data_IF_693008217963
#
_entry.id   IF_693008217963
#
_cell.length_a   1.000
_cell.length_b   1.000
_cell.length_c   1.000
_cell.angle_alpha   90.00
_cell.angle_beta   90.00
_cell.angle_gamma   90.00
#
_symmetry.space_group_name_H-M   'P 1'
#
loop_
_entity.id
_entity.type
_entity.pdbx_description
1 polymer ?
#
# COMPACT_ATOMS: atom_id res chain seq x y z
N UNK A 1 83.23 24.24 5.47
CA UNK A 1 81.98 23.96 6.81
C UNK A 1 82.14 25.35 7.26
N UNK A 2 80.90 25.54 7.20
CA UNK A 2 80.31 27.47 7.05
C UNK A 2 79.81 27.37 8.20
N UNK A 3 80.24 28.90 8.78
CA UNK A 3 79.83 29.55 9.99
C UNK A 3 78.27 29.98 9.23
N UNK A 4 77.81 30.32 10.83
CA UNK A 4 76.57 30.94 11.34
C UNK A 4 75.42 31.39 10.87
N UNK A 5 74.54 31.04 11.68
CA UNK A 5 73.16 32.59 12.18
C UNK A 5 72.78 32.76 12.74
N UNK A 6 72.33 33.88 13.65
CA UNK A 6 71.54 34.10 14.99
C UNK A 6 70.54 34.30 14.39
N UNK A 7 69.43 34.44 15.69
CA UNK A 7 68.34 34.77 16.39
C UNK A 7 67.28 35.99 14.82
N UNK A 8 66.31 35.20 15.27
CA UNK A 8 64.76 35.86 15.26
C UNK A 8 63.76 35.46 16.33
N UNK A 9 63.60 36.12 17.07
CA UNK A 9 62.41 36.14 17.69
C UNK A 9 61.79 36.96 17.07
N UNK A 10 59.98 36.38 17.23
CA UNK A 10 58.82 37.24 17.01
C UNK A 10 57.66 36.73 17.78
N UNK A 11 57.48 37.68 18.45
CA UNK A 11 55.58 37.60 19.12
C UNK A 11 54.57 37.64 17.87
N UNK A 12 53.17 37.42 18.13
CA UNK A 12 52.22 37.50 18.03
C UNK A 12 51.05 36.64 18.41
N UNK A 13 50.62 37.07 19.33
CA UNK A 13 49.76 36.97 20.19
C UNK A 13 47.88 36.46 19.52
N UNK A 14 47.39 35.37 19.77
CA UNK A 14 46.12 35.48 19.30
C UNK A 14 45.71 34.05 19.66
N UNK A 15 44.72 34.64 20.99
CA UNK A 15 43.25 34.06 21.06
C UNK A 15 43.62 32.72 21.39
N UNK A 16 43.31 31.61 21.84
CA UNK A 16 42.57 30.72 22.70
C UNK A 16 41.27 31.07 23.34
N UNK A 17 40.13 31.04 22.44
CA UNK A 17 38.64 30.79 23.02
C UNK A 17 38.16 29.63 23.25
N UNK A 18 38.58 29.23 24.88
CA UNK A 18 37.76 28.28 25.50
C UNK A 18 36.78 28.14 25.08
N UNK A 19 36.07 27.33 24.77
CA UNK A 19 34.78 27.13 24.47
C UNK A 19 34.31 26.29 25.61
N UNK A 20 33.30 26.66 26.34
CA UNK A 20 32.55 26.27 27.53
C UNK A 20 31.97 24.60 27.19
N UNK A 21 32.04 23.68 28.16
CA UNK A 21 31.54 22.47 28.35
C UNK A 21 30.28 22.45 28.81
N UNK A 22 29.51 22.61 28.17
CA UNK A 22 28.22 22.58 28.19
C UNK A 22 27.37 21.54 26.77
N UNK A 23 26.87 21.17 27.40
CA UNK A 23 25.97 20.11 26.24
C UNK A 23 26.41 19.64 25.60
N UNK A 24 27.60 18.46 25.91
CA UNK A 24 27.39 16.99 25.10
C UNK A 24 26.43 15.75 26.05
N UNK A 25 24.95 16.01 25.04
CA UNK A 25 23.69 15.36 25.67
C UNK A 25 24.17 14.11 24.68
N UNK A 26 24.62 12.86 25.14
CA UNK A 26 24.89 11.81 24.52
C UNK A 26 23.34 11.10 24.16
N UNK A 27 22.72 11.97 23.12
CA UNK A 27 21.67 11.27 22.80
C UNK A 27 21.62 10.41 22.13
N UNK A 28 21.27 9.24 22.66
CA UNK A 28 21.02 7.38 22.27
C UNK A 28 20.06 6.72 22.98
N UNK A 29 18.74 7.52 23.22
CA UNK A 29 17.72 6.03 23.51
C UNK A 29 17.46 6.59 21.57
N UNK A 30 17.42 5.11 21.33
CA UNK A 30 16.64 4.97 19.83
C UNK A 30 15.56 5.15 20.35
N UNK A 31 14.51 5.87 19.37
CA UNK A 31 13.21 5.81 19.75
C UNK A 31 12.04 4.45 19.59
N UNK A 32 11.17 4.40 20.25
CA UNK A 32 9.87 3.60 20.45
C UNK A 32 9.92 3.01 18.73
N UNK A 33 9.32 4.56 17.91
CA UNK A 33 9.69 3.81 16.56
C UNK A 33 10.40 3.33 15.85
N UNK A 34 11.85 3.43 15.87
CA UNK A 34 12.52 3.10 15.47
C UNK A 34 13.27 1.75 15.40
N UNK A 35 13.13 1.39 16.50
CA UNK A 35 13.03 -0.26 17.13
C UNK A 35 11.61 -0.98 16.63
N UNK A 36 10.45 -0.34 16.83
CA UNK A 36 9.23 -0.97 15.88
C UNK A 36 9.32 -1.29 14.74
N UNK A 37 10.31 -0.21 13.66
CA UNK A 37 10.39 0.11 12.96
C UNK A 37 11.01 -1.18 11.75
N UNK A 38 12.40 -0.98 12.54
CA UNK A 38 13.50 -2.53 12.76
C UNK A 38 12.84 -3.74 12.55
N UNK A 39 11.58 -3.84 13.30
CA UNK A 39 11.07 -4.84 13.97
C UNK A 39 10.31 -5.65 12.87
N UNK A 40 9.21 -4.68 12.56
CA UNK A 40 8.49 -4.64 11.12
C UNK A 40 9.02 -4.76 10.02
N UNK A 41 10.28 -4.37 9.40
CA UNK A 41 11.48 -4.61 8.50
C UNK A 41 11.68 -6.30 8.73
N UNK A 42 12.09 -6.21 9.45
CA UNK A 42 12.79 -7.95 9.74
C UNK A 42 11.75 -9.38 9.43
N UNK A 43 10.53 -8.87 10.17
CA UNK A 43 8.83 -9.43 10.19
C UNK A 43 8.50 -9.71 8.86
N UNK A 44 8.81 -8.68 7.90
CA UNK A 44 7.87 -8.90 6.59
C UNK A 44 9.03 -9.32 5.58
N UNK A 45 10.21 -9.36 5.75
CA UNK A 45 11.44 -10.23 4.93
C UNK A 45 11.38 -11.46 5.53
N UNK A 46 11.15 -11.66 7.00
CA UNK A 46 10.61 -13.24 6.83
C UNK A 46 9.40 -13.92 6.13
N UNK A 47 8.26 -13.03 6.40
CA UNK A 47 6.87 -13.74 6.17
C UNK A 47 7.32 -14.10 4.49
N UNK A 48 8.27 -13.17 3.48
CA UNK A 48 8.10 -13.29 2.15
C UNK A 48 9.71 -13.12 1.23
N UNK A 49 10.44 -14.27 1.85
CA UNK A 49 11.90 -14.18 1.39
C UNK A 49 11.90 -14.39 0.22
N UNK A 50 12.73 -14.29 -0.51
CA UNK A 50 13.40 -14.85 -1.72
C UNK A 50 13.38 -15.99 -2.07
N UNK A 51 12.54 -16.48 -3.11
CA UNK A 51 12.67 -17.96 -3.28
C UNK A 51 13.68 -17.95 -4.73
N UNK A 52 14.35 -19.21 -5.51
CA UNK A 52 15.03 -19.34 -7.01
C UNK A 52 13.81 -19.24 -7.46
N UNK A 53 12.63 -20.08 -7.89
CA UNK A 53 11.41 -20.26 -8.54
C UNK A 53 10.74 -18.93 -7.91
N UNK A 54 10.70 -18.25 -8.68
CA UNK A 54 9.61 -16.66 -9.31
C UNK A 54 8.29 -17.37 -9.45
N UNK A 55 8.01 -18.12 -9.79
CA UNK A 55 6.91 -18.58 -10.45
C UNK A 55 5.80 -19.42 -8.98
N UNK A 56 6.56 -19.78 -8.35
CA UNK A 56 6.15 -20.48 -6.92
C UNK A 56 4.90 -20.00 -6.54
N UNK A 57 4.01 -20.52 -6.92
CA UNK A 57 2.24 -20.36 -6.20
C UNK A 57 2.20 -20.36 -4.82
N UNK A 58 2.59 -21.99 -4.63
CA UNK A 58 2.56 -21.80 -2.75
C UNK A 58 3.77 -20.95 -2.20
N UNK A 59 4.58 -20.62 -3.18
CA UNK A 59 5.72 -19.25 -2.10
C UNK A 59 4.68 -18.27 -1.66
N UNK A 60 4.26 -17.58 -3.00
CA UNK A 60 3.09 -16.70 -2.87
C UNK A 60 2.26 -16.73 -2.07
N UNK A 61 1.45 -17.67 -2.03
CA UNK A 61 0.25 -18.25 -1.07
C UNK A 61 0.65 -17.80 0.71
N UNK A 62 1.99 -18.92 0.62
CA UNK A 62 2.31 -18.83 1.86
C UNK A 62 2.80 -17.64 2.35
N UNK A 63 3.48 -16.48 1.78
CA UNK A 63 3.50 -15.28 1.90
C UNK A 63 2.64 -14.38 2.34
N UNK A 64 1.77 -14.42 1.21
CA UNK A 64 0.38 -13.72 1.52
C UNK A 64 -0.33 -13.98 2.84
N UNK A 65 -0.32 -15.43 3.48
CA UNK A 65 -1.03 -15.78 5.03
C UNK A 65 -0.14 -15.99 5.84
N UNK A 66 1.33 -15.49 6.05
CA UNK A 66 2.00 -14.90 6.87
C UNK A 66 2.13 -13.62 6.99
N UNK A 67 2.06 -12.51 5.95
CA UNK A 67 1.97 -11.23 5.87
C UNK A 67 0.52 -10.97 6.50
N UNK A 68 -0.75 -11.67 6.32
CA UNK A 68 -1.91 -11.32 6.56
C UNK A 68 -1.93 -11.57 8.41
N UNK A 69 -1.39 -12.56 8.87
CA UNK A 69 -1.35 -13.18 10.32
C UNK A 69 -0.53 -12.41 11.33
N UNK A 70 0.65 -11.92 10.33
CA UNK A 70 1.87 -11.05 11.18
C UNK A 70 1.06 -10.01 12.11
N UNK A 71 1.24 -10.13 13.50
CA UNK A 71 0.55 -9.59 14.74
C UNK A 71 1.19 -7.78 14.45
N UNK A 72 2.15 -7.72 14.57
CA UNK A 72 2.95 -6.55 14.57
C UNK A 72 2.52 -5.62 13.35
N UNK A 73 2.67 -5.76 12.29
CA UNK A 73 1.89 -5.32 10.74
C UNK A 73 0.82 -5.18 10.73
N UNK A 74 -0.23 -6.19 11.48
CA UNK A 74 -1.68 -6.13 11.51
C UNK A 74 -1.98 -4.78 12.45
N UNK A 75 -1.42 -4.59 13.38
CA UNK A 75 -1.40 -3.78 14.92
C UNK A 75 -0.98 -2.27 14.34
N UNK A 76 0.03 -2.48 13.26
CA UNK A 76 0.66 -0.88 13.14
C UNK A 76 -0.29 -0.48 12.26
N UNK A 77 -0.70 -1.07 11.02
CA UNK A 77 -1.61 -0.50 10.19
C UNK A 77 -3.07 -0.18 10.32
N UNK A 78 -3.28 1.04 9.79
CA UNK A 78 -4.48 1.43 10.05
C UNK A 78 -5.24 1.98 8.61
N UNK A 79 -6.66 1.33 8.83
CA UNK A 79 -7.21 2.52 7.27
C UNK A 79 -7.49 3.69 7.34
N UNK A 80 -7.28 4.64 6.12
CA UNK A 80 -6.66 3.90 4.66
C UNK A 80 -5.35 3.70 4.80
N UNK A 81 -4.71 2.64 4.12
CA UNK A 81 -3.70 2.64 3.67
C UNK A 81 -3.28 3.26 2.22
N UNK A 82 -2.20 4.16 2.46
CA UNK A 82 -1.88 4.39 1.05
C UNK A 82 -0.63 3.57 -0.07
N UNK A 83 -1.04 3.32 -0.85
CA UNK A 83 -0.33 2.39 -1.92
C UNK A 83 -0.02 3.28 -3.08
N UNK A 84 1.57 3.52 -3.39
CA UNK A 84 2.24 3.94 -4.87
C UNK A 84 3.43 3.80 -5.38
N UNK A 85 3.41 4.50 -6.25
CA UNK A 85 5.23 4.90 -6.51
C UNK A 85 5.82 6.21 -6.41
N UNK A 86 7.11 6.26 -5.80
CA UNK A 86 7.58 7.48 -5.62
C UNK A 86 7.82 8.03 -7.07
N UNK A 87 7.43 9.41 -7.16
CA UNK A 87 7.49 10.64 -8.13
C UNK A 87 8.78 11.04 -8.40
N UNK A 88 9.37 11.10 -7.25
CA UNK A 88 11.13 10.89 -7.39
C UNK A 88 11.85 10.77 -6.59
N UNK A 89 12.86 10.05 -6.28
CA UNK A 89 14.32 9.74 -5.11
C UNK A 89 13.99 10.75 -4.31
N UNK A 90 13.43 10.48 -2.79
CA UNK A 90 13.86 11.28 -1.15
C UNK A 90 12.61 11.97 -1.59
N UNK A 91 11.15 11.73 -2.08
CA UNK A 91 9.96 12.06 -2.00
C UNK A 91 8.96 11.52 -0.96
N UNK A 92 9.22 11.62 -0.25
CA UNK A 92 8.68 10.56 1.16
C UNK A 92 7.13 11.12 1.26
N UNK A 93 6.56 12.00 0.98
CA UNK A 93 5.41 12.74 0.96
C UNK A 93 4.11 11.97 0.26
N UNK A 94 3.36 11.18 1.30
CA UNK A 94 2.38 10.34 0.39
C UNK A 94 1.38 10.82 -0.47
N UNK A 95 1.28 12.85 0.07
CA UNK A 95 0.58 13.32 -0.68
C UNK A 95 0.75 14.27 -2.15
N UNK A 96 1.81 13.83 -2.59
CA UNK A 96 2.84 14.29 -3.64
C UNK A 96 2.62 13.15 -4.68
N UNK A 97 2.67 12.09 -4.53
CA UNK A 97 2.51 10.85 -5.25
C UNK A 97 1.23 10.40 -5.19
N UNK A 98 0.82 9.72 -6.82
CA UNK A 98 -0.38 9.17 -6.93
C UNK A 98 -0.26 7.93 -6.50
N UNK A 99 -1.25 8.11 -5.41
CA UNK A 99 -1.45 6.68 -4.55
C UNK A 99 -3.22 6.15 -4.78
N UNK A 100 -2.93 5.06 -4.30
CA UNK A 100 -4.46 4.29 -4.25
C UNK A 100 -4.83 3.78 -2.81
N UNK A 101 -6.04 3.91 -2.10
CA UNK A 101 -6.57 3.99 -1.18
C UNK A 101 -7.13 2.43 -0.72
N UNK A 102 -6.41 1.61 -0.23
CA UNK A 102 -6.83 0.39 0.57
C UNK A 102 -7.00 -0.01 1.84
N UNK A 103 -7.76 -1.15 1.99
CA UNK A 103 -8.28 -1.66 3.37
C UNK A 103 -6.90 -2.07 3.80
N UNK A 104 -6.22 -2.35 5.29
CA UNK A 104 -4.94 -2.96 5.41
C UNK A 104 -4.99 -4.65 4.70
N UNK A 105 -5.48 -5.02 5.33
CA UNK A 105 -5.84 -6.66 4.69
C UNK A 105 -5.99 -6.76 3.15
N UNK A 106 -6.42 -5.86 2.47
CA UNK A 106 -6.39 -5.97 1.02
C UNK A 106 -4.67 -5.71 0.57
N UNK A 107 -4.49 -4.87 1.20
CA UNK A 107 -2.88 -4.28 0.71
C UNK A 107 -1.53 -5.28 0.79
N UNK A 108 -1.76 -6.01 2.54
CA UNK A 108 -1.03 -6.67 2.75
C UNK A 108 -1.43 -8.35 2.03
N UNK A 109 -1.98 -8.53 1.95
CA UNK A 109 -2.50 -9.54 1.48
C UNK A 109 -2.27 -9.93 -0.17
N UNK A 110 -2.61 -8.86 -0.76
CA UNK A 110 -2.65 -8.81 -2.15
C UNK A 110 -1.81 -8.32 -3.02
N UNK A 111 -1.23 -6.65 -2.82
CA UNK A 111 -0.07 -5.99 -3.32
C UNK A 111 1.42 -6.31 -2.48
N UNK A 112 1.48 -6.91 -1.29
CA UNK A 112 2.83 -6.49 -0.91
C UNK A 112 2.88 -8.22 -0.42
N UNK A 113 2.25 -9.17 -0.89
CA UNK A 113 2.59 -10.29 -0.99
C UNK A 113 3.29 -10.89 -2.36
N UNK A 114 3.27 -9.53 -3.32
CA UNK A 114 3.82 -9.64 -4.79
C UNK A 114 5.38 -9.64 -4.83
N UNK A 115 5.81 -8.90 -4.01
CA UNK A 115 7.02 -8.65 -3.59
C UNK A 115 7.16 -9.90 -2.39
N UNK A 116 8.80 -10.13 -3.10
CA UNK A 116 9.81 -10.91 -1.88
C UNK A 116 10.77 -9.84 -1.60
N UNK A 117 11.63 -10.46 -0.30
CA UNK A 117 12.38 -9.26 0.06
C UNK A 117 13.62 -10.03 0.73
N UNK A 118 14.72 -9.66 0.75
CA UNK A 118 15.92 -9.42 0.54
C UNK A 118 17.00 -9.11 1.84
N UNK A 119 17.77 -9.26 2.43
CA UNK A 119 19.01 -8.62 3.22
C UNK A 119 18.30 -7.85 4.41
N UNK A 120 19.00 -6.79 4.89
CA UNK A 120 18.07 -6.34 5.92
C UNK A 120 17.41 -5.62 5.82
N UNK A 121 16.23 -4.79 6.64
CA UNK A 121 15.97 -3.26 6.57
C UNK A 121 16.66 -2.27 6.88
N UNK A 122 16.75 -1.63 6.13
CA UNK A 122 17.56 0.24 6.55
C UNK A 122 16.25 0.79 7.30
N UNK A 123 15.88 1.53 8.67
CA UNK A 123 15.32 2.72 8.67
C UNK A 123 15.67 4.11 8.51
N UNK A 124 15.13 4.55 8.18
CA UNK A 124 15.88 6.26 8.10
C UNK A 124 14.75 7.14 8.46
N UNK A 125 15.49 8.05 9.38
CA UNK A 125 14.52 8.83 10.86
C UNK A 125 14.71 10.43 9.32
N UNK A 126 13.09 10.88 9.43
CA UNK A 126 13.59 12.30 9.24
C UNK A 126 12.23 13.41 9.43
N UNK A 127 12.70 14.02 10.67
CA UNK A 127 11.53 14.58 11.39
C UNK A 127 11.19 13.71 12.65
N UNK A 128 9.69 13.42 12.08
CA UNK A 128 8.57 12.51 12.89
C UNK A 128 8.70 11.61 11.98
N UNK A 129 8.68 11.32 10.46
CA UNK A 129 8.86 10.48 9.67
C UNK A 129 9.45 9.39 10.02
N UNK A 130 9.71 8.34 10.20
CA UNK A 130 10.28 7.02 10.03
C UNK A 130 9.80 6.24 8.61
N UNK A 131 10.72 6.04 8.02
CA UNK A 131 10.59 5.37 6.03
C UNK A 131 11.63 3.84 6.81
N UNK A 132 10.97 2.72 6.19
CA UNK A 132 11.39 1.38 6.31
C UNK A 132 12.12 1.10 4.84
N UNK A 133 12.72 1.13 4.40
CA UNK A 133 13.53 0.66 3.47
C UNK A 133 13.69 -0.68 3.29
N UNK A 134 13.03 -1.41 2.40
CA UNK A 134 12.92 -3.36 2.22
C UNK A 134 13.45 -3.34 0.61
N UNK A 135 14.42 -3.95 0.72
CA UNK A 135 15.26 -4.22 -0.69
C UNK A 135 14.55 -5.23 -1.06
N UNK A 136 13.76 -5.36 -2.48
CA UNK A 136 12.96 -6.03 -2.78
C UNK A 136 13.16 -7.09 -4.50
N UNK A 137 12.48 -7.91 -4.95
CA UNK A 137 12.37 -8.36 -6.10
C UNK A 137 10.56 -8.84 -6.13
N UNK A 138 10.54 -7.87 -7.00
CA UNK A 138 8.85 -8.45 -7.57
C UNK A 138 8.74 -9.74 -8.16
N UNK A 139 7.39 -10.73 -7.78
CA UNK A 139 7.28 -11.93 -8.43
C UNK A 139 6.50 -11.27 -10.06
N UNK A 140 7.31 -11.15 -11.14
CA UNK A 140 6.32 -10.96 -12.08
C UNK A 140 6.74 -12.20 -13.26
N UNK A 141 7.01 -13.24 -12.58
CA UNK A 141 6.75 -14.98 -13.48
C UNK A 141 5.14 -15.57 -12.72
N UNK A 142 4.58 -15.06 -11.91
CA UNK A 142 3.69 -15.55 -11.66
C UNK A 142 2.26 -15.66 -12.45
N UNK A 143 1.20 -16.70 -12.84
CA UNK A 143 0.24 -16.34 -13.22
C UNK A 143 -0.69 -15.67 -13.35
N UNK A 144 -0.95 -14.46 -14.65
CA UNK A 144 -1.77 -13.55 -14.86
C UNK A 144 -2.86 -13.68 -14.10
N UNK A 145 -3.84 -14.43 -13.40
CA UNK A 145 -4.27 -14.02 -12.27
C UNK A 145 -4.12 -13.94 -11.13
N UNK A 146 -2.83 -14.00 -10.90
CA UNK A 146 -2.51 -13.63 -9.24
C UNK A 146 -2.18 -12.16 -8.88
N UNK A 147 -2.03 -11.53 -10.07
CA UNK A 147 -1.98 -9.95 -9.88
C UNK A 147 -3.57 -9.54 -9.41
N UNK A 148 -3.26 -8.44 -9.02
CA UNK A 148 -4.24 -7.42 -8.26
C UNK A 148 -5.26 -7.45 -9.93
N UNK A 149 -4.56 -6.78 -10.72
CA UNK A 149 -5.55 -6.05 -11.78
C UNK A 149 -4.40 -6.91 -13.14
N UNK A 150 -4.93 -6.22 -14.31
CA UNK A 150 -3.75 -6.52 -15.50
C UNK A 150 -2.44 -5.18 -15.20
N UNK A 151 -1.37 -5.49 -14.47
CA UNK A 151 -0.73 -4.29 -14.38
C UNK A 151 0.04 -4.39 -16.20
N UNK A 152 -0.16 -4.85 -16.75
CA UNK A 152 0.40 -4.96 -18.22
C UNK A 152 -0.31 -4.14 -19.14
N UNK A 153 -1.51 -3.57 -18.80
CA UNK A 153 -2.19 -3.10 -19.40
C UNK A 153 -1.57 -1.84 -19.87
N UNK A 154 -0.40 -1.08 -19.28
CA UNK A 154 0.65 0.01 -19.14
C UNK A 154 1.79 -0.76 -19.02
N UNK A 155 2.76 -0.57 -20.59
CA UNK A 155 4.15 -1.03 -20.03
C UNK A 155 4.87 -0.46 -19.24
N UNK A 156 4.73 0.67 -19.30
CA UNK A 156 5.40 1.68 -17.94
C UNK A 156 4.82 1.45 -16.66
N UNK A 157 4.16 1.16 -16.63
CA UNK A 157 3.56 0.24 -15.07
C UNK A 157 3.95 -0.96 -14.98
N UNK A 158 3.35 -2.33 -15.70
CA UNK A 158 4.35 -3.49 -15.45
C UNK A 158 6.12 -3.13 -15.23
N UNK A 159 6.63 -2.69 -16.51
CA UNK A 159 8.25 -2.39 -16.16
C UNK A 159 8.41 -1.62 -14.14
N UNK A 160 7.57 -0.22 -14.26
CA UNK A 160 7.86 -0.15 -12.87
C UNK A 160 7.70 -0.69 -11.80
N UNK A 161 7.37 -2.08 -11.58
CA UNK A 161 6.97 -3.33 -10.91
C UNK A 161 8.38 -4.00 -10.81
N UNK A 162 7.95 -4.21 -12.40
CA UNK A 162 9.55 -5.99 -12.64
C UNK A 162 10.92 -4.98 -12.05
N UNK A 163 11.12 -3.70 -12.59
CA UNK A 163 12.26 -3.23 -12.27
C UNK A 163 12.45 -2.33 -10.89
N UNK A 164 11.35 -2.24 -10.02
CA UNK A 164 11.43 -2.07 -8.47
C UNK A 164 12.85 -2.49 -7.67
N UNK A 165 13.60 -1.65 -7.25
CA UNK A 165 14.24 -2.26 -6.34
C UNK A 165 13.75 -2.40 -4.71
N UNK A 166 13.30 -1.57 -4.06
CA UNK A 166 12.82 -1.31 -3.16
C UNK A 166 11.23 -0.56 -2.70
N UNK A 167 11.14 -1.38 -1.82
CA UNK A 167 9.44 -0.55 -0.90
C UNK A 167 10.19 0.10 0.00
N UNK A 168 9.44 1.73 -0.16
CA UNK A 168 9.43 2.68 1.21
C UNK A 168 8.06 2.36 2.50
N UNK A 169 8.10 1.93 3.34
CA UNK A 169 7.31 2.08 4.14
C UNK A 169 7.29 3.06 5.71
N UNK A 170 6.14 4.00 5.57
CA UNK A 170 5.91 5.49 6.06
C UNK A 170 5.45 4.83 7.86
N UNK A 171 6.12 5.19 8.49
CA UNK A 171 6.01 4.90 10.08
C UNK A 171 5.87 6.07 10.87
N UNK A 172 4.45 6.72 10.92
CA UNK A 172 4.59 7.62 11.99
C UNK A 172 3.59 7.53 13.17
N UNK A 173 4.19 8.06 14.22
CA UNK A 173 3.72 7.80 15.73
C UNK A 173 2.96 6.38 15.98
N UNK A 174 3.60 5.44 15.47
CA UNK A 174 3.65 4.00 15.55
C UNK A 174 2.68 3.53 14.60
N UNK A 175 2.30 4.02 13.84
CA UNK A 175 1.20 3.94 12.61
C UNK A 175 1.89 3.81 11.19
N UNK A 176 1.31 2.67 10.61
CA UNK A 176 1.73 3.14 9.52
C UNK A 176 0.52 3.30 8.23
N UNK A 177 1.08 4.62 7.59
CA UNK A 177 0.32 5.28 6.79
C UNK A 177 0.28 4.62 5.36
N UNK A 178 1.30 4.33 5.35
CA UNK A 178 1.33 3.82 3.41
C UNK A 178 2.42 3.03 2.73
N UNK A 179 2.53 2.74 2.01
CA UNK A 179 3.87 2.48 1.50
C UNK A 179 4.11 2.68 -0.07
N UNK A 180 5.36 3.22 -0.70
CA UNK A 180 5.96 3.17 -2.08
C UNK A 180 6.48 2.60 -2.75
N UNK A 181 6.70 2.48 -3.78
CA UNK A 181 7.63 1.74 -4.66
C UNK A 181 8.39 2.45 -4.78
N UNK A 182 10.13 2.46 -4.48
CA UNK A 182 10.72 3.58 -4.90
C UNK A 182 11.12 3.94 -6.42
N UNK A 183 11.53 5.14 -6.51
CA UNK A 183 12.04 5.94 -8.11
C UNK A 183 12.82 5.00 -8.61
N UNK A 184 14.23 4.60 -7.69
CA UNK A 184 14.75 3.60 -8.36
C UNK A 184 14.83 2.49 -8.85
N UNK A 185 15.30 2.16 -10.22
CA UNK A 185 14.74 0.84 -10.46
C UNK A 185 16.01 0.25 -10.52
N UNK A 186 16.18 -0.81 -11.53
CA UNK A 186 17.15 -1.49 -12.01
C UNK A 186 16.73 -2.01 -13.43
N UNK A 187 17.26 -1.66 -14.28
CA UNK A 187 16.61 -1.83 -15.16
C UNK A 187 17.49 -3.42 -16.16
N UNK A 188 18.07 -4.21 -15.55
CA UNK A 188 18.76 -5.18 -15.65
C UNK A 188 18.27 -6.29 -15.02
N UNK A 189 16.73 -6.53 -14.26
CA UNK A 189 15.87 -7.24 -13.78
C UNK A 189 15.34 -8.09 -14.97
N UNK A 190 15.40 -9.21 -15.06
CA UNK A 190 14.42 -9.84 -16.52
C UNK A 190 13.04 -9.09 -16.14
N UNK A 191 12.64 -9.34 -17.22
CA UNK A 191 11.40 -8.83 -17.57
C UNK A 191 10.45 -9.74 -18.46
N UNK A 192 9.47 -9.75 -18.15
CA UNK A 192 7.82 -10.92 -18.43
C UNK A 192 7.10 -10.04 -19.01
N UNK A 193 6.34 -10.20 -20.53
CA UNK A 193 5.52 -9.44 -21.27
C UNK A 193 4.13 -10.38 -21.24
N UNK A 194 2.99 -9.55 -20.50
CA UNK A 194 1.96 -10.10 -21.23
C UNK A 194 1.28 -8.89 -22.02
N UNK A 195 -0.13 -10.04 -22.60
CA UNK A 195 -0.56 -9.27 -23.69
C UNK A 195 -1.90 -8.42 -22.97
N UNK A 196 -2.13 -7.34 -23.12
CA UNK A 196 -3.71 -7.09 -22.45
C UNK A 196 -4.56 -6.90 -23.66
N UNK A 197 -5.66 -8.10 -22.93
CA UNK A 197 -6.78 -8.52 -24.21
C UNK A 197 -7.90 -7.51 -24.08
N UNK A 198 -7.63 -5.88 -23.11
CA UNK A 198 -8.83 -5.16 -22.79
C UNK A 198 -9.55 -5.36 -21.85
N UNK A 199 -9.75 -6.28 -20.79
CA UNK A 199 -10.52 -6.80 -20.14
C UNK A 199 -10.00 -6.69 -18.65
N UNK A 200 -10.61 -6.14 -17.52
CA UNK A 200 -10.44 -5.93 -16.38
C UNK A 200 -10.32 -7.39 -15.34
N UNK A 201 -11.44 -7.97 -16.04
CA UNK A 201 -11.75 -9.29 -15.38
C UNK A 201 -12.00 -10.23 -16.32
N UNK A 202 -11.97 -11.50 -16.49
CA UNK A 202 -11.69 -12.48 -17.52
C UNK A 202 -12.71 -13.68 -16.56
N UNK A 203 -12.75 -14.93 -17.45
CA UNK A 203 -12.84 -16.26 -17.28
C UNK A 203 -11.54 -16.92 -17.48
N UNK A 204 -11.44 -18.02 -16.87
CA UNK A 204 -10.01 -19.19 -17.05
C UNK A 204 -10.60 -20.04 -17.96
N UNK A 205 -9.62 -20.96 -18.40
CA UNK A 205 -10.42 -22.30 -19.43
C UNK A 205 -11.58 -23.12 -18.70
N UNK A 206 -11.21 -22.77 -17.25
CA UNK A 206 -12.33 -24.00 -16.77
C UNK A 206 -13.67 -23.15 -16.30
N UNK A 207 -14.03 -21.55 -16.50
CA UNK A 207 -14.69 -20.70 -16.43
C UNK A 207 -14.95 -20.05 -15.05
N UNK A 208 -13.66 -20.04 -14.37
CA UNK A 208 -13.45 -19.53 -12.79
C UNK A 208 -13.24 -17.94 -13.29
N UNK A 209 -14.02 -17.34 -12.37
CA UNK A 209 -13.64 -15.63 -12.50
C UNK A 209 -12.17 -15.12 -12.04
N UNK A 210 -11.22 -13.86 -13.05
CA UNK A 210 -10.56 -13.94 -12.52
C UNK A 210 -9.99 -12.50 -12.74
N UNK A 211 -9.73 -11.69 -11.70
CA UNK A 211 -8.13 -12.19 -11.34
C UNK A 211 -8.40 -13.13 -9.93
N UNK A 212 -8.12 -14.51 -9.74
CA UNK A 212 -8.79 -14.85 -8.69
C UNK A 212 -8.21 -14.35 -7.39
N UNK A 213 -6.78 -13.65 -6.91
CA UNK A 213 -6.78 -12.65 -6.32
C UNK A 213 -7.83 -11.44 -5.67
N UNK A 214 -8.39 -11.23 -6.16
CA UNK A 214 -9.73 -9.79 -6.14
C UNK A 214 -10.47 -10.57 -5.34
N UNK A 215 -11.45 -11.78 -5.44
CA UNK A 215 -12.05 -13.13 -5.09
C UNK A 215 -12.17 -12.42 -3.08
N UNK A 216 -13.13 -12.65 -2.83
CA UNK A 216 -13.53 -12.72 -1.44
C UNK A 216 -12.93 -13.57 -0.93
N UNK A 217 -13.00 -14.88 -1.71
CA UNK A 217 -12.35 -16.75 -0.99
C UNK A 217 -11.20 -16.48 -0.82
N UNK A 218 -10.52 -15.45 -1.17
CA UNK A 218 -8.73 -15.36 -1.58
C UNK A 218 -8.48 -14.09 -0.75
N UNK A 219 -9.16 -13.15 -0.32
CA UNK A 219 -8.70 -12.47 0.88
C UNK A 219 -9.65 -12.73 2.23
N UNK A 220 -10.35 -13.57 2.39
CA UNK A 220 -10.60 -13.94 3.88
C UNK A 220 -10.11 -15.34 4.12
N UNK A 221 -10.36 -15.93 5.40
CA UNK A 221 -9.89 -17.21 5.65
C UNK A 221 -11.27 -18.50 5.61
N UNK A 222 -11.00 -19.21 5.41
CA UNK A 222 -12.27 -20.07 4.50
C UNK A 222 -13.33 -20.55 5.91
N UNK A 223 -12.45 -20.47 7.20
CA UNK A 223 -13.53 -20.84 8.23
C UNK A 223 -14.39 -19.54 8.57
N UNK A 224 -14.31 -18.49 7.74
CA UNK A 224 -15.22 -16.94 7.88
C UNK A 224 -16.42 -17.41 7.40
N UNK A 225 -17.83 -17.47 8.37
CA UNK A 225 -18.98 -17.35 7.90
C UNK A 225 -19.78 -16.47 6.91
N UNK A 226 -19.12 -15.13 6.87
CA UNK A 226 -19.60 -14.17 6.53
C UNK A 226 -19.11 -13.85 4.60
N UNK A 227 -17.88 -14.91 4.52
CA UNK A 227 -17.68 -14.57 3.00
C UNK A 227 -18.68 -14.41 1.96
N UNK A 228 -19.72 -15.49 1.66
CA UNK A 228 -20.75 -15.38 1.13
C UNK A 228 -21.31 -13.91 1.21
N UNK A 229 -21.66 -14.08 1.91
CA UNK A 229 -22.37 -13.15 2.43
C UNK A 229 -22.27 -11.43 1.81
N UNK A 230 -21.11 -11.39 2.07
CA UNK A 230 -20.15 -10.04 1.42
C UNK A 230 -20.29 -10.10 0.18
N UNK A 231 -19.73 -11.37 -0.18
CA UNK A 231 -19.48 -11.20 -1.86
C UNK A 231 -21.50 -11.24 -2.56
N UNK A 232 -22.17 -11.95 -1.67
CA UNK A 232 -23.26 -11.33 -2.29
C UNK A 232 -24.13 -9.78 -2.62
N UNK A 233 -23.24 -9.34 -1.37
CA UNK A 233 -23.99 -8.09 -0.82
C UNK A 233 -23.19 -7.19 -1.94
N UNK A 234 -21.87 -6.92 -2.40
CA UNK A 234 -20.97 -6.50 -3.29
C UNK A 234 -21.41 -6.57 -4.96
N UNK A 235 -22.14 -7.89 -4.78
CA UNK A 235 -22.25 -8.28 -6.51
C UNK A 235 -24.14 -7.58 -6.72
N UNK A 236 -24.45 -7.75 -5.59
CA UNK A 236 -25.94 -6.90 -5.99
C UNK A 236 -25.49 -5.22 -6.00
N UNK A 237 -24.92 -4.84 -4.99
CA UNK A 237 -24.53 -3.50 -5.26
C UNK A 237 -23.65 -2.85 -6.45
N UNK A 238 -23.03 -3.71 -6.99
CA UNK A 238 -21.76 -3.76 -8.19
C UNK A 238 -22.91 -3.61 -9.71
N UNK A 239 -23.82 -4.31 -9.77
CA UNK A 239 -24.75 -4.29 -10.55
C UNK A 239 -25.47 -2.99 -10.90
N UNK A 240 -25.97 -2.86 -9.29
CA UNK A 240 -26.93 -1.15 -9.70
C UNK A 240 -25.36 0.12 -9.39
N UNK A 241 -24.51 0.04 -9.29
CA UNK A 241 -23.35 0.90 -9.35
C UNK A 241 -22.88 1.00 -10.48
N UNK A 242 -22.96 0.00 -11.95
CA UNK A 242 -22.92 0.19 -13.11
C UNK A 242 -23.74 1.07 -13.73
N UNK A 243 -24.93 0.99 -13.37
CA UNK A 243 -26.04 1.87 -13.68
C UNK A 243 -25.72 3.30 -13.65
N UNK A 244 -24.88 3.89 -12.97
CA UNK A 244 -24.61 5.17 -12.61
C UNK A 244 -22.89 5.41 -13.32
N UNK A 245 -22.42 4.96 -13.93
CA UNK A 245 -20.90 5.01 -14.44
C UNK A 245 -19.96 5.30 -13.37
N UNK A 246 -19.95 4.92 -12.29
CA UNK A 246 -19.11 4.88 -11.02
C UNK A 246 -17.41 4.29 -11.89
N UNK A 247 -17.46 2.92 -12.33
CA UNK A 247 -16.22 2.66 -13.30
C UNK A 247 -15.37 3.68 -13.42
N UNK A 248 -16.02 4.44 -14.29
CA UNK A 248 -14.98 5.24 -15.16
C UNK A 248 -14.27 6.11 -14.27
N UNK A 249 -14.44 6.53 -12.94
CA UNK A 249 -13.76 6.91 -11.96
C UNK A 249 -12.80 5.85 -11.02
N UNK A 250 -13.10 4.91 -11.26
CA UNK A 250 -13.16 3.98 -10.08
C UNK A 250 -12.29 2.39 -10.83
N UNK A 251 -11.56 2.86 -11.82
CA UNK A 251 -11.02 2.03 -13.09
C UNK A 251 -9.54 2.03 -12.71
N UNK A 252 -9.10 0.99 -12.30
CA UNK A 252 -7.40 0.66 -12.54
C UNK A 252 -5.92 1.73 -13.56
N UNK A 253 -7.20 1.59 -14.67
CA UNK A 253 -6.17 3.07 -15.58
C UNK A 253 -6.37 4.32 -15.10
N UNK A 254 -7.42 4.68 -14.45
CA UNK A 254 -7.56 6.08 -13.42
C UNK A 254 -7.33 7.23 -14.51
N UNK A 255 -8.34 7.05 -15.88
CA UNK A 255 -8.78 7.57 -16.69
C UNK A 255 -8.91 9.59 -16.43
N UNK A 256 -9.77 9.51 -15.04
CA UNK A 256 -10.21 10.10 -14.07
C UNK A 256 -9.19 11.05 -13.37
N UNK A 257 -7.76 10.87 -13.27
CA UNK A 257 -6.86 10.93 -12.70
C UNK A 257 -6.77 11.19 -11.12
N UNK A 258 -8.13 10.49 -10.73
CA UNK A 258 -8.13 10.63 -8.86
C UNK A 258 -6.86 10.14 -8.68
N UNK A 259 -6.81 10.86 -7.49
CA UNK A 259 -5.82 10.73 -5.75
C UNK A 259 -6.59 11.17 -4.97
N UNK A 260 -6.40 10.52 -3.77
CA UNK A 260 -5.80 9.08 -3.88
C UNK A 260 -6.90 8.45 -4.95
N UNK A 261 -6.77 7.02 -5.60
CA UNK A 261 -7.45 6.29 -6.60
C UNK A 261 -8.27 5.10 -5.34
N UNK A 262 -9.29 5.08 -5.85
CA UNK A 262 -10.48 4.40 -5.22
C UNK A 262 -11.08 3.34 -6.13
N UNK A 263 -10.75 1.98 -5.79
CA UNK A 263 -11.34 0.67 -6.83
C UNK A 263 -12.57 -0.14 -6.69
N UNK A 264 -13.59 0.20 -7.32
CA UNK A 264 -14.76 -0.27 -7.11
C UNK A 264 -15.10 -1.19 -8.03
N UNK A 265 -14.38 -1.86 -9.09
CA UNK A 265 -14.41 -2.22 -10.20
C UNK A 265 -13.51 -3.97 -9.65
N UNK A 266 -13.27 -3.89 -8.66
CA UNK A 266 -12.98 -5.40 -7.94
C UNK A 266 -13.34 -5.77 -6.37
N UNK A 267 -13.50 -6.69 -6.03
CA UNK A 267 -14.95 -6.74 -4.96
C UNK A 267 -14.26 -6.98 -3.87
N UNK A 268 -12.80 -7.53 -3.78
CA UNK A 268 -11.56 -7.22 -2.36
C UNK A 268 -11.48 -5.88 -2.49
N UNK A 269 -10.90 -4.89 -2.98
CA UNK A 269 -10.42 -3.77 -3.04
C UNK A 269 -11.51 -2.60 -2.64
N UNK A 270 -12.89 -2.61 -3.47
CA UNK A 270 -14.43 -1.99 -2.65
C UNK A 270 -14.33 -2.35 -1.34
N UNK A 271 -14.16 -2.85 -0.55
CA UNK A 271 -14.08 -2.92 1.14
C UNK A 271 -13.47 -1.73 0.98
N UNK A 272 -12.38 -1.30 1.25
CA UNK A 272 -11.41 -0.33 1.03
C UNK A 272 -12.65 0.92 1.13
N UNK A 273 -13.89 1.23 0.34
CA UNK A 273 -14.89 1.85 0.51
C UNK A 273 -16.01 1.86 0.71
N UNK A 274 -16.00 0.65 1.55
CA UNK A 274 -17.50 0.48 1.93
C UNK A 274 -18.12 1.31 2.70
N UNK A 275 -17.57 2.22 3.46
CA UNK A 275 -18.27 3.09 4.36
C UNK A 275 -18.18 4.35 3.64
N UNK A 276 -17.56 4.87 3.08
CA UNK A 276 -17.17 6.38 2.10
C UNK A 276 -18.11 6.24 0.69
N UNK A 277 -18.08 5.12 0.48
CA UNK A 277 -19.57 4.87 -0.70
C UNK A 277 -20.77 5.07 -0.04
N UNK A 278 -21.28 4.97 1.36
CA UNK A 278 -22.78 4.92 1.74
C UNK A 278 -22.79 6.65 1.92
N UNK A 279 -21.32 7.05 2.79
CA UNK A 279 -21.49 8.44 3.21
C UNK A 279 -21.86 9.67 1.50
N UNK A 280 -21.03 9.47 0.33
CA UNK A 280 -21.24 9.91 -1.03
C UNK A 280 -22.54 9.99 -1.44
N UNK A 281 -23.37 8.43 -1.65
CA UNK A 281 -24.46 8.59 -2.05
C UNK A 281 -25.41 9.17 -1.06
N UNK A 282 -25.32 8.95 0.33
CA UNK A 282 -26.63 9.95 0.91
C UNK A 282 -26.46 10.86 1.02
N UNK A 283 -25.05 11.96 1.19
CA UNK A 283 -24.91 13.43 0.66
C UNK A 283 -25.09 13.75 -0.92
N UNK A 284 -25.45 12.63 -1.87
CA UNK A 284 -25.90 13.44 -3.24
C UNK A 284 -24.35 13.85 -3.55
N UNK A 285 -22.69 13.02 -3.23
CA UNK A 285 -21.63 13.93 -4.19
C UNK A 285 -21.35 13.38 -5.00
N UNK A 286 -22.01 11.89 -5.32
CA UNK A 286 -21.22 10.67 -6.32
C UNK A 286 -22.61 10.18 -7.12
N UNK A 287 -22.61 9.90 -8.51
CA UNK A 287 -21.14 10.48 -9.30
C UNK A 287 -21.13 12.22 -9.32
N UNK A 288 -19.98 13.06 -9.19
CA UNK A 288 -20.37 14.33 -9.57
C UNK A 288 -20.70 15.14 -11.06
N UNK A 289 -20.96 16.02 -10.47
CA UNK A 289 -21.34 16.98 -9.78
C UNK A 289 -22.61 17.01 -9.04
N UNK A 290 -23.79 16.62 -9.53
CA UNK A 290 -24.85 16.11 -9.11
C UNK A 290 -25.68 15.30 -8.02
N UNK A 291 -24.50 14.34 -7.99
CA UNK A 291 -24.75 13.06 -7.44
C UNK A 291 -25.84 12.14 -8.03
N UNK A 292 -26.87 10.99 -7.72
CA UNK A 292 -27.79 10.26 -8.12
C UNK A 292 -29.04 11.03 -8.28
N UNK A 293 -29.74 11.86 -9.24
CA UNK A 293 -30.33 12.72 -9.18
C UNK A 293 -32.08 11.60 -9.36
N UNK A 294 -32.16 10.60 -9.50
CA UNK A 294 -33.04 9.82 -9.23
C UNK A 294 -33.61 9.29 -8.05
N UNK A 295 -34.33 9.50 -7.25
CA UNK A 295 -34.42 9.43 -5.29
C UNK A 295 -34.55 8.21 -5.11
N UNK A 296 -35.43 7.36 -6.16
CA UNK A 296 -35.30 5.62 -6.08
C UNK A 296 -34.49 5.47 -5.67
N UNK A 297 -33.63 5.43 -7.45
CA UNK A 297 -32.35 4.69 -7.76
C UNK A 297 -31.26 4.81 -6.71
N UNK A 298 -31.23 6.25 -6.09
CA UNK A 298 -30.04 6.64 -4.82
C UNK A 298 -30.50 5.90 -3.95
N UNK A 299 -31.95 5.67 -3.40
CA UNK A 299 -32.43 4.86 -2.06
C UNK A 299 -31.24 3.79 -2.18
N UNK A 300 -32.67 2.91 -3.06
CA UNK A 300 -31.90 1.61 -3.68
C UNK A 300 -30.46 0.86 -3.55
N UNK A 301 -29.50 2.05 -4.10
CA UNK A 301 -28.19 1.82 -4.36
C UNK A 301 -27.64 2.30 -2.25
N UNK A 302 -27.62 3.31 -1.91
CA UNK A 302 -27.65 3.43 -0.97
C UNK A 302 -28.11 2.40 0.05
N UNK A 303 -29.07 1.44 0.20
CA UNK A 303 -29.29 0.29 1.06
C UNK A 303 -28.51 -0.94 0.29
N UNK A 304 -27.89 -0.46 -1.20
CA UNK A 304 -27.12 -2.10 -1.21
C UNK A 304 -25.64 -1.53 -0.51
N UNK A 305 -25.57 -0.51 -0.41
CA UNK A 305 -23.95 -0.22 -0.31
C UNK A 305 -23.85 -0.27 1.90
N UNK A 306 -25.46 0.49 2.50
CA UNK A 306 -25.15 -0.16 3.78
C UNK A 306 -25.09 -2.13 4.03
N UNK A 307 -25.62 -3.03 3.27
CA UNK A 307 -25.72 -4.20 3.34
C UNK A 307 -24.35 -4.40 2.97
N UNK A 308 -23.89 -4.51 1.94
CA UNK A 308 -22.35 -5.02 1.17
C UNK A 308 -21.07 -3.76 2.44
N UNK A 309 -20.70 -2.77 2.89
CA UNK A 309 -20.12 -2.21 4.25
C UNK A 309 -20.94 -2.64 5.37
N UNK A 310 -22.26 -3.22 5.90
CA UNK A 310 -22.36 -3.99 7.55
C UNK A 310 -21.91 -5.81 6.65
N UNK A 311 -21.84 -5.82 6.08
CA UNK A 311 -21.48 -7.46 5.38
C UNK A 311 -19.88 -7.55 5.37
N UNK A 312 -19.55 -6.59 4.81
CA UNK A 312 -17.86 -6.19 5.01
C UNK A 312 -17.30 -6.50 6.49
N UNK A 313 -17.55 -5.57 7.13
CA UNK A 313 -17.59 -5.48 8.58
C UNK A 313 -17.39 -6.84 9.41
N UNK A 314 -18.51 -7.25 9.06
CA UNK A 314 -18.79 -8.74 9.87
C UNK A 314 -17.73 -9.90 9.41
N UNK A 315 -17.07 -9.36 8.09
CA UNK A 315 -16.18 -10.44 7.64
C UNK A 315 -14.93 -10.11 8.02
N UNK A 316 -14.96 -8.75 8.33
CA UNK A 316 -13.36 -8.04 8.57
C UNK A 316 -13.33 -8.74 10.48
N UNK A 317 -14.29 -7.92 11.04
CA UNK A 317 -14.30 -8.62 12.51
C UNK A 317 -14.13 -9.98 12.93
N UNK A 318 -14.69 -10.77 12.26
CA UNK A 318 -14.26 -12.19 12.67
C UNK A 318 -12.63 -12.41 11.91
N UNK A 319 -12.15 -11.83 11.08
CA UNK A 319 -10.54 -11.89 10.91
C UNK A 319 -9.90 -11.33 11.87
N UNK A 320 -10.55 -10.69 13.17
CA UNK A 320 -9.54 -9.57 13.92
C UNK A 320 -9.12 -8.81 13.49
N UNK A 321 -9.65 -8.13 12.19
CA UNK A 321 -9.09 -6.66 11.60
C UNK A 321 -9.68 -5.50 11.69
N UNK A 322 -9.20 -4.13 12.12
CA UNK A 322 -9.45 -3.42 12.37
C UNK A 322 -10.88 -2.72 11.76
N UNK A 323 -12.33 -2.75 12.34
CA UNK A 323 -13.38 -1.78 11.32
C UNK A 323 -13.32 -0.26 11.56
N UNK A 324 -13.04 0.55 10.85
CA UNK A 324 -13.00 1.19 10.52
C UNK A 324 -14.01 2.06 10.21
N UNK A 325 -14.85 2.85 10.89
CA UNK A 325 -15.84 3.65 11.36
C UNK A 325 -15.57 5.02 10.35
N UNK A 326 -16.86 5.26 10.03
CA UNK A 326 -16.93 6.78 9.06
C UNK A 326 -16.72 7.76 10.26
N UNK A 327 -15.86 7.79 11.07
CA UNK A 327 -15.63 8.48 11.92
C UNK A 327 -15.31 9.94 10.98
N UNK A 328 -16.49 10.98 11.28
CA UNK A 328 -16.64 12.02 10.73
C UNK A 328 -15.66 13.05 11.04
N UNK A 329 -14.40 13.33 10.64
CA UNK A 329 -14.15 14.63 10.94
C UNK A 329 -14.48 15.99 9.31
N UNK A 330 -15.67 16.53 9.97
CA UNK A 330 -15.65 17.49 9.17
C UNK A 330 -15.10 18.53 9.97
N UNK A 331 -13.84 18.37 8.82
CA UNK A 331 -12.73 19.83 9.05
C UNK A 331 -13.56 20.77 8.62
N UNK A 332 -14.68 21.82 9.27
CA UNK A 332 -14.42 23.23 9.14
C UNK A 332 -13.44 24.03 8.59
#
# INVERSE_FOLDING_TARGET
MLLSIAVVIAFLISTTQALNPKNIVLAKETSPDIELAKKLGKEIIAACPVVSDTKNLAAFNSCADKLTKLTTLRETMNAPFLWGAQSKVGNYNLKDNQTTKFDPLVWRRIYLATFMFKGEPKVEQINNLIVIHLPIQFRNQLDIGAYPYPFWHSSKKWNSYQQSTELLLFLEQKKLKGALRSAVVDSQRPVVNHVWDGNWVWNDAHGKKQPYVTLYTRLFSPSNPHVAKVDAAYRAFEVNLRQHACIVCHSPDNAAKQNPLLLLSYPNQALSLRHETVRQIKEKRMPPPTGIVNDQERQKLLELAQAFAQAGDQALAYEGEKITSSQVHSSN
#
